data_IF_200260116993
#
_entry.id   IF_200260116993
#
_cell.length_a   1.000
_cell.length_b   1.000
_cell.length_c   1.000
_cell.angle_alpha   90.00
_cell.angle_beta   90.00
_cell.angle_gamma   90.00
#
_symmetry.space_group_name_H-M   'P 1'
#
loop_
_entity.id
_entity.type
_entity.pdbx_description
1 polymer ?
#
# COMPACT_ATOMS: atom_id res chain seq x y z
N UNK A 1 19.21 42.26 -9.14
CA UNK A 1 18.18 41.60 -10.08
C UNK A 1 17.96 40.58 -10.69
N UNK A 2 17.46 39.60 -10.89
CA UNK A 2 17.27 38.16 -11.13
C UNK A 2 17.63 38.28 -12.91
N UNK A 3 18.45 37.50 -13.38
CA UNK A 3 18.85 37.40 -14.51
C UNK A 3 17.13 36.90 -15.31
N UNK A 4 17.00 37.54 -16.24
CA UNK A 4 15.80 37.11 -17.69
C UNK A 4 16.12 36.49 -18.64
N UNK A 5 15.35 36.00 -18.77
CA UNK A 5 15.42 35.14 -20.08
C UNK A 5 15.79 35.88 -21.42
N UNK A 6 16.36 36.00 -22.53
CA UNK A 6 16.54 36.76 -23.31
C UNK A 6 15.82 36.40 -24.51
N UNK A 7 15.38 35.26 -24.57
CA UNK A 7 14.44 34.43 -25.85
C UNK A 7 13.14 33.71 -25.01
N UNK A 8 11.81 33.72 -25.81
CA UNK A 8 11.52 32.75 -25.10
C UNK A 8 11.36 31.24 -25.77
N UNK A 9 11.84 30.19 -24.74
CA UNK A 9 11.91 29.17 -25.01
C UNK A 9 11.20 28.53 -26.67
N UNK A 10 11.35 27.94 -27.10
CA UNK A 10 10.23 26.92 -28.06
C UNK A 10 9.71 25.68 -27.55
N UNK A 11 9.08 25.64 -28.32
CA UNK A 11 8.09 24.15 -28.03
C UNK A 11 8.64 22.86 -27.64
N UNK A 12 9.67 22.59 -28.93
CA UNK A 12 10.72 21.60 -28.53
C UNK A 12 11.00 21.62 -27.57
N UNK A 13 11.72 22.67 -26.69
CA UNK A 13 12.82 22.73 -26.04
C UNK A 13 12.06 22.07 -24.50
N UNK A 14 10.87 22.96 -24.18
CA UNK A 14 10.15 22.66 -23.06
C UNK A 14 9.37 21.46 -23.16
N UNK A 15 9.33 20.90 -24.32
CA UNK A 15 9.13 19.34 -24.30
C UNK A 15 10.06 18.75 -24.07
N UNK A 16 11.17 19.11 -24.63
CA UNK A 16 12.11 17.48 -24.09
C UNK A 16 12.55 17.90 -22.90
N UNK A 17 12.38 18.60 -21.90
CA UNK A 17 12.82 19.16 -20.51
C UNK A 17 11.56 18.38 -19.84
N UNK A 18 10.19 18.95 -20.01
CA UNK A 18 9.27 17.91 -19.29
C UNK A 18 8.95 16.83 -19.66
N UNK A 19 9.69 16.12 -20.76
CA UNK A 19 9.72 14.34 -21.54
C UNK A 19 10.00 13.51 -19.84
N UNK A 20 10.90 13.99 -19.37
CA UNK A 20 11.79 13.62 -18.04
C UNK A 20 11.23 13.71 -16.87
N UNK A 21 9.86 14.53 -16.35
CA UNK A 21 9.24 14.61 -15.46
C UNK A 21 7.56 13.81 -15.52
N UNK A 22 8.00 12.97 -16.27
CA UNK A 22 6.75 11.83 -15.55
C UNK A 22 6.54 10.86 -14.17
N UNK A 23 5.37 11.36 -13.75
CA UNK A 23 5.21 10.47 -12.21
C UNK A 23 4.63 9.36 -12.62
N UNK A 24 5.13 8.48 -11.52
CA UNK A 24 5.21 6.97 -11.80
C UNK A 24 3.86 6.92 -10.50
N UNK A 25 3.10 5.69 -10.59
CA UNK A 25 2.05 5.41 -9.73
C UNK A 25 3.03 4.60 -8.85
N UNK A 26 2.76 4.30 -7.11
CA UNK A 26 3.35 3.95 -6.33
C UNK A 26 3.09 2.49 -6.30
N UNK A 27 3.64 1.83 -5.73
CA UNK A 27 3.15 0.28 -5.68
C UNK A 27 2.38 0.22 -4.98
N UNK A 28 1.44 -0.80 -4.82
CA UNK A 28 -0.24 -1.07 -4.02
C UNK A 28 -0.05 -2.19 -4.18
N UNK A 29 -0.34 -3.34 -2.89
CA UNK A 29 -0.78 -4.43 -2.24
C UNK A 29 -2.29 -4.13 -1.99
N UNK A 30 -2.97 -6.00 -2.04
CA UNK A 30 -4.42 -6.32 -1.84
C UNK A 30 -4.04 -6.46 -0.71
N UNK A 31 -4.99 -5.53 0.56
CA UNK A 31 -5.39 -5.97 1.67
C UNK A 31 -6.08 -7.48 1.48
N UNK A 32 -5.64 -8.86 3.02
CA UNK A 32 -6.89 -9.58 2.88
C UNK A 32 -7.73 -9.23 3.99
N UNK A 33 -8.16 -7.66 4.16
CA UNK A 33 -9.33 -7.69 4.46
C UNK A 33 -10.76 -7.61 3.83
N UNK A 34 -11.65 -7.73 4.84
CA UNK A 34 -12.94 -8.17 4.63
C UNK A 34 -13.46 -6.99 2.95
N UNK A 35 -12.80 -5.43 2.96
CA UNK A 35 -12.51 -4.21 2.16
C UNK A 35 -11.72 -4.45 1.15
N UNK A 36 -10.78 -5.53 1.28
CA UNK A 36 -10.13 -5.42 -0.18
C UNK A 36 -9.60 -4.11 -0.34
N UNK A 37 -9.03 -3.53 0.32
CA UNK A 37 -7.96 -2.08 0.22
C UNK A 37 -6.81 -2.17 -0.39
N UNK A 38 -6.39 -1.15 -1.33
CA UNK A 38 -5.12 -1.38 -1.62
C UNK A 38 -4.29 -0.62 -0.93
N UNK A 39 -3.21 -1.05 -0.16
CA UNK A 39 -2.36 -0.46 0.72
C UNK A 39 -0.86 -0.25 -0.16
N UNK A 40 -0.19 0.83 0.31
CA UNK A 40 1.11 0.89 0.08
C UNK A 40 2.24 0.12 0.73
N UNK A 41 3.44 -0.38 0.29
CA UNK A 41 4.03 -1.50 0.74
C UNK A 41 4.77 -0.71 2.11
N UNK A 42 4.84 -2.00 3.22
CA UNK A 42 5.56 -1.59 4.27
C UNK A 42 4.95 -0.61 5.47
N UNK A 43 3.72 -0.20 5.11
CA UNK A 43 2.56 0.32 6.07
C UNK A 43 1.44 -0.73 6.66
N UNK A 44 0.95 -0.43 7.58
CA UNK A 44 -0.05 -1.24 8.18
C UNK A 44 -1.40 -0.63 7.46
N UNK A 45 -2.27 -1.58 7.67
CA UNK A 45 -3.61 -0.95 6.89
C UNK A 45 -4.47 -0.53 8.14
N UNK A 46 -5.00 0.99 7.58
CA UNK A 46 -5.94 1.59 8.61
C UNK A 46 -6.68 1.40 9.31
N UNK A 47 -7.62 0.54 8.04
CA UNK A 47 -8.91 -0.41 8.74
C UNK A 47 -8.21 -1.71 9.66
N UNK A 48 -7.55 -2.79 9.71
CA UNK A 48 -7.64 -3.51 10.24
C UNK A 48 -6.16 -4.02 11.02
N UNK A 49 -5.60 -3.11 10.63
CA UNK A 49 -4.33 -2.87 11.45
C UNK A 49 -3.16 -3.77 11.01
N UNK A 50 -3.31 -4.60 10.08
CA UNK A 50 -2.47 -5.59 9.49
C UNK A 50 -1.17 -5.47 9.09
N UNK A 51 -0.16 -5.70 9.35
CA UNK A 51 1.39 -5.90 8.71
C UNK A 51 2.01 -6.83 8.99
N UNK A 52 2.59 -7.80 7.73
CA UNK A 52 3.22 -8.88 7.67
C UNK A 52 2.62 -10.01 8.25
N UNK A 53 1.01 -10.35 7.81
CA UNK A 53 0.01 -11.01 8.60
C UNK A 53 -0.38 -10.80 9.98
N UNK A 54 0.24 -9.77 10.97
CA UNK A 54 -0.06 -9.84 12.52
C UNK A 54 -0.73 -8.52 12.33
N UNK A 55 -1.86 -8.26 13.46
CA UNK A 55 -2.69 -7.32 14.06
C UNK A 55 -1.92 -6.25 14.90
N UNK A 56 -1.69 -5.15 14.64
CA UNK A 56 -0.85 -4.09 15.40
C UNK A 56 -2.37 -4.17 16.99
N UNK A 57 -1.64 -4.20 18.08
CA UNK A 57 -2.38 -3.63 19.19
C UNK A 57 -3.05 -2.55 18.71
N UNK A 58 -4.48 -1.99 19.05
CA UNK A 58 -4.93 -1.10 18.83
C UNK A 58 -6.64 -1.51 18.84
N UNK A 59 -6.80 0.03 18.67
CA UNK A 59 -8.52 -0.02 18.20
C UNK A 59 -9.25 -0.01 17.15
N UNK A 60 -8.98 -1.07 16.24
CA UNK A 60 -9.08 -1.20 14.70
C UNK A 60 -10.47 -1.55 14.14
N UNK A 61 -11.15 -0.90 13.33
CA UNK A 61 -12.68 -0.82 12.96
C UNK A 61 -12.75 -1.95 12.36
N UNK A 62 -11.59 -2.59 11.67
CA UNK A 62 -11.73 -4.03 11.18
C UNK A 62 -11.22 -5.49 11.27
N UNK A 63 -12.03 -6.63 11.26
CA UNK A 63 -11.12 -7.98 11.98
C UNK A 63 -9.85 -7.99 10.53
N UNK A 64 -8.80 -8.79 11.01
CA UNK A 64 -7.69 -9.44 10.28
C UNK A 64 -7.78 -10.68 9.66
N UNK A 65 -8.56 -10.80 8.79
CA UNK A 65 -9.12 -12.62 8.36
C UNK A 65 -7.67 -13.75 8.40
N UNK A 66 -6.43 -12.97 8.38
CA UNK A 66 -5.57 -13.56 8.02
C UNK A 66 -4.80 -14.09 9.80
N UNK A 67 -5.77 -14.13 10.79
CA UNK A 67 -5.74 -14.35 12.37
C UNK A 67 -6.22 -15.49 12.83
N UNK A 68 -7.53 -15.56 11.60
CA UNK A 68 -8.47 -16.82 12.16
C UNK A 68 -8.46 -18.42 11.61
N UNK A 69 -7.44 -18.53 10.86
CA UNK A 69 -6.94 -20.22 10.29
C UNK A 69 -5.69 -20.19 11.65
N UNK A 70 -7.00 -20.55 12.84
CA UNK A 70 -6.13 -21.76 13.91
C UNK A 70 -6.09 -22.94 13.21
N UNK A 71 -5.13 -23.57 13.00
CA UNK A 71 -4.78 -25.29 12.84
C UNK A 71 -5.90 -25.95 13.75
N UNK A 72 -6.72 -26.66 12.56
CA UNK A 72 -7.86 -27.57 13.48
C UNK A 72 -6.62 -28.84 13.95
N UNK A 73 -6.25 -28.68 14.27
CA UNK A 73 -5.04 -29.88 14.96
C UNK A 73 -5.20 -29.81 17.05
N UNK A 74 -6.54 -30.22 17.00
CA UNK A 74 -7.09 -30.81 17.83
C UNK A 74 -8.29 -31.30 18.33
N UNK A 75 -8.48 -32.49 17.37
CA UNK A 75 -9.56 -33.65 17.39
C UNK A 75 -9.26 -34.70 16.93
N UNK A 76 -8.06 -35.60 17.18
CA UNK A 76 -8.26 -37.00 17.26
C UNK A 76 -7.61 -37.32 18.75
N UNK A 77 -8.08 -37.24 19.77
CA UNK A 77 -7.99 -37.88 20.71
C UNK A 77 -9.21 -38.79 21.20
N UNK A 78 -8.59 -39.91 21.54
CA UNK A 78 -9.48 -41.07 21.74
C UNK A 78 -10.87 -41.63 21.18
N UNK A 79 -11.01 -42.40 20.72
CA UNK A 79 -11.99 -43.58 20.53
C UNK A 79 -11.43 -45.16 20.35
N UNK A 80 -11.72 -45.35 21.94
CA UNK A 80 -11.77 -47.10 21.88
C UNK A 80 -10.63 -47.84 21.62
#
# INVERSE_FOLDING_TARGET
MPPLPKKKHTRARKGNRNAHNAIKLPASSVCPCSRQERIQPHIACPECGNHKGRTMPGNWPQVNLLEQVQPIAASSESDS
#
